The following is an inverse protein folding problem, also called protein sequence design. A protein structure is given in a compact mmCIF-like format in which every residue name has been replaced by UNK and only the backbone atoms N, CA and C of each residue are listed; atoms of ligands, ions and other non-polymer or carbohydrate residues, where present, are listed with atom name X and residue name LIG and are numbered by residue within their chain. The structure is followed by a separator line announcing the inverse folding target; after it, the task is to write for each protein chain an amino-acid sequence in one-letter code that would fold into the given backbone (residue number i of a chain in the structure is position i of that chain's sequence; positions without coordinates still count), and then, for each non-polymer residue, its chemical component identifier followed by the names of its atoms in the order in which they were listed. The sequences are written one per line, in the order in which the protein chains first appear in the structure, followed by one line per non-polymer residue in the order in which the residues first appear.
data_IF_380005338192
#
_entry.id   IF_380005338192
#
_cell.length_a   1.000
_cell.length_b   1.000
_cell.length_c   1.000
_cell.angle_alpha   90.00
_cell.angle_beta   90.00
_cell.angle_gamma   90.00
#
_symmetry.space_group_name_H-M   'P 1'
#
loop_
_entity.id
_entity.type
_entity.pdbx_description
1 polymer ?
#
# COMPACT_ATOMS: atom_id res chain seq x y z
N UNK A 1 21.42 -4.13 -14.17
CA UNK A 1 20.69 -4.29 -14.99
C UNK A 1 18.94 -4.13 -14.75
N UNK A 2 18.51 -2.87 -14.49
CA UNK A 2 17.45 -2.68 -14.30
C UNK A 2 16.68 -2.89 -15.18
N UNK A 3 15.66 -3.95 -15.49
CA UNK A 3 14.29 -4.45 -16.05
C UNK A 3 13.34 -3.53 -16.12
N UNK A 4 12.70 -3.23 -17.41
CA UNK A 4 11.73 -2.04 -17.32
C UNK A 4 10.49 -3.01 -16.21
N UNK A 5 10.26 -2.14 -15.18
CA UNK A 5 9.42 -2.74 -14.27
C UNK A 5 7.91 -2.56 -14.45
N UNK A 6 7.56 -3.32 -15.19
CA UNK A 6 6.16 -2.86 -15.73
C UNK A 6 4.71 -3.61 -14.51
N UNK A 7 4.28 -2.62 -14.15
CA UNK A 7 3.86 -2.33 -13.09
C UNK A 7 2.22 -1.56 -13.71
N UNK A 8 1.08 -2.14 -13.39
CA UNK A 8 -0.03 -1.28 -13.64
C UNK A 8 -1.45 -1.08 -12.76
N UNK A 9 -1.20 -0.07 -12.21
CA UNK A 9 -2.02 0.73 -11.32
C UNK A 9 -3.43 1.08 -11.48
N UNK A 10 -4.37 0.78 -10.35
CA UNK A 10 -5.48 1.44 -9.92
C UNK A 10 -5.48 2.27 -9.04
N UNK A 11 -5.98 3.55 -9.12
CA UNK A 11 -5.87 4.60 -7.87
C UNK A 11 -7.65 4.00 -7.23
N UNK A 12 -7.56 4.25 -6.00
CA UNK A 12 -8.49 4.30 -5.54
C UNK A 12 -8.37 5.89 -4.19
N UNK A 13 -9.79 6.21 -4.14
CA UNK A 13 -9.29 7.55 -2.77
C UNK A 13 -10.49 6.82 -1.86
N UNK A 14 -10.02 5.89 -0.84
CA UNK A 14 -10.63 5.36 0.41
C UNK A 14 -10.88 5.60 1.69
N UNK A 15 -12.34 6.10 2.08
CA UNK A 15 -12.35 6.89 2.90
C UNK A 15 -12.56 5.32 4.09
N UNK A 16 -11.22 5.50 5.05
CA UNK A 16 -11.47 4.08 6.06
C UNK A 16 -11.96 4.90 6.93
N UNK A 17 -13.38 4.50 7.45
CA UNK A 17 -13.65 4.78 8.92
C UNK A 17 -13.45 4.40 10.09
N UNK A 18 -12.22 4.70 10.69
CA UNK A 18 -11.77 5.13 11.51
C UNK A 18 -12.15 5.59 12.69
N UNK A 19 -13.15 5.31 13.75
CA UNK A 19 -13.83 5.83 14.51
C UNK A 19 -13.01 6.43 15.79
N UNK A 20 -12.50 7.43 15.58
CA UNK A 20 -12.13 8.45 16.66
C UNK A 20 -12.55 9.86 16.16
N UNK A 21 -13.75 10.21 17.20
CA UNK A 21 -14.35 10.98 17.40
C UNK A 21 -14.13 12.55 15.98
N UNK A 22 -15.11 12.73 15.29
CA UNK A 22 -15.81 13.30 14.25
C UNK A 22 -14.99 13.99 12.97
N UNK A 23 -13.61 13.37 13.01
CA UNK A 23 -12.97 13.35 11.46
C UNK A 23 -12.96 12.44 11.28
N UNK A 24 -13.41 11.94 9.36
CA UNK A 24 -13.35 11.48 8.20
C UNK A 24 -11.88 11.68 7.67
N UNK A 25 -10.71 10.68 7.72
CA UNK A 25 -9.44 11.05 7.41
C UNK A 25 -9.49 10.40 6.24
N UNK A 26 -9.31 10.73 5.01
CA UNK A 26 -8.85 10.02 3.72
C UNK A 26 -8.02 9.93 3.46
N UNK A 27 -7.79 8.52 3.23
CA UNK A 27 -6.21 8.17 2.78
C UNK A 27 -6.00 7.81 1.47
N UNK A 28 -4.64 8.21 0.59
CA UNK A 28 -4.78 7.33 -0.73
C UNK A 28 -4.70 6.00 -0.71
N UNK A 29 -5.36 5.16 -1.69
CA UNK A 29 -4.63 3.53 -2.01
C UNK A 29 -4.82 3.28 -3.35
N UNK A 30 -3.83 2.53 -3.14
CA UNK A 30 -3.62 1.86 -4.63
C UNK A 30 -4.05 0.84 -5.00
N UNK A 31 -4.93 -0.44 -6.10
CA UNK A 31 -3.97 -1.64 -6.50
C UNK A 31 -3.12 -1.71 -7.78
N UNK A 32 -2.48 -2.35 -7.05
CA UNK A 32 -1.12 -2.59 -8.01
C UNK A 32 -1.07 -3.59 -9.14
N UNK A 33 -0.61 -4.39 -9.91
CA UNK A 33 -0.73 -5.72 -10.78
C UNK A 33 0.82 -5.59 -10.56
N UNK A 34 1.52 -6.38 -9.93
CA UNK A 34 2.72 -6.96 -9.89
C UNK A 34 3.33 -7.84 -11.06
N UNK A 35 4.42 -7.77 -11.57
CA UNK A 35 4.69 -8.96 -12.29
C UNK A 35 4.17 -8.70 -14.04
N UNK A 36 3.52 -7.94 -14.25
CA UNK A 36 3.04 -7.70 -15.35
C UNK A 36 2.75 -6.21 -16.00
N UNK A 37 2.29 -5.94 -17.57
CA UNK A 37 1.99 -4.84 -17.88
C UNK A 37 0.61 -4.38 -18.09
N UNK A 38 -0.55 -6.05 -18.45
CA UNK A 38 -1.13 -5.96 -18.61
C UNK A 38 -2.14 -6.01 -17.46
N UNK A 39 -3.40 -5.10 -17.37
CA UNK A 39 -4.26 -5.38 -16.45
C UNK A 39 -5.03 -6.35 -16.17
N UNK A 40 -5.45 -6.72 -14.81
CA UNK A 40 -5.94 -7.96 -14.26
C UNK A 40 -5.09 -8.66 -14.54
N UNK A 41 -3.71 -9.17 -14.39
CA UNK A 41 -3.04 -10.37 -14.75
C UNK A 41 -1.35 -10.15 -13.53
N UNK A 42 -0.77 -10.83 -13.24
CA UNK A 42 0.54 -10.85 -12.61
C UNK A 42 -0.03 -11.04 -10.90
N UNK A 43 0.61 -10.51 -10.13
CA UNK A 43 -0.05 -10.70 -8.46
C UNK A 43 -0.57 -8.99 -8.28
N UNK A 44 -1.87 -9.62 -7.26
CA UNK A 44 -2.34 -8.21 -6.84
C UNK A 44 -1.35 -8.02 -5.61
N UNK A 45 -1.53 -6.35 -5.47
CA UNK A 45 -1.15 -5.66 -4.13
C UNK A 45 -2.11 -4.68 -3.49
N UNK A 46 -2.42 -4.11 -2.46
CA UNK A 46 -3.02 -3.20 -2.21
C UNK A 46 -1.78 -2.36 -1.38
N UNK A 47 -1.74 -0.73 -1.61
CA UNK A 47 -0.75 0.12 -1.11
C UNK A 47 -1.38 1.46 -0.66
N UNK A 48 -1.22 1.47 0.51
CA UNK A 48 -2.61 2.29 1.70
C UNK A 48 -1.78 3.40 2.02
N UNK A 49 -1.51 4.31 1.75
CA UNK A 49 -0.63 6.11 2.21
C UNK A 49 -1.66 6.35 3.28
N UNK A 50 -1.26 5.69 4.54
CA UNK A 50 -1.27 6.25 5.72
C UNK A 50 -0.14 6.64 6.67
N UNK A 51 -0.12 8.01 6.62
CA UNK A 51 1.51 8.44 7.63
C UNK A 51 1.26 8.39 8.34
N UNK A 52 1.02 7.22 9.49
CA UNK A 52 1.20 6.98 11.08
C UNK A 52 1.40 5.51 11.01
N UNK A 53 1.83 5.35 11.92
CA UNK A 53 1.90 3.83 13.06
C UNK A 53 0.37 3.43 13.39
N UNK A 54 -0.37 2.42 12.80
CA UNK A 54 -1.54 1.52 13.69
C UNK A 54 -1.39 0.74 13.96
N UNK A 55 -2.30 0.49 15.00
CA UNK A 55 -2.21 -0.75 15.87
C UNK A 55 -2.56 -2.16 14.71
N UNK A 56 -1.77 -3.18 15.01
CA UNK A 56 -1.91 -4.52 14.44
C UNK A 56 -3.15 -4.92 13.73
N UNK A 57 -4.36 -4.92 14.76
CA UNK A 57 -5.73 -4.72 14.30
C UNK A 57 -5.99 -4.03 13.11
N UNK A 58 -5.61 -2.79 13.33
CA UNK A 58 -6.26 -2.43 12.43
C UNK A 58 -5.61 -1.92 11.28
N UNK A 59 -4.14 -2.45 11.04
CA UNK A 59 -3.48 -3.08 9.74
C UNK A 59 -4.33 -4.14 8.58
N UNK A 60 -4.84 -5.36 9.98
CA UNK A 60 -5.38 -6.20 9.23
C UNK A 60 -6.44 -5.91 9.06
N UNK A 61 -7.56 -5.29 10.11
CA UNK A 61 -8.86 -4.81 9.15
C UNK A 61 -9.05 -4.29 7.66
N UNK A 62 -7.47 -3.49 7.34
CA UNK A 62 -7.73 -2.62 5.87
C UNK A 62 -7.08 -3.71 4.95
N UNK A 63 -6.12 -5.07 5.78
CA UNK A 63 -5.86 -5.63 4.54
C UNK A 63 -6.96 -6.63 4.50
N UNK A 64 -7.74 -6.94 5.08
CA UNK A 64 -9.14 -7.69 4.92
C UNK A 64 -10.28 -7.25 4.42
N UNK A 65 -9.95 -5.81 4.61
CA UNK A 65 -11.09 -5.34 3.51
C UNK A 65 -10.74 -5.58 2.08
N UNK A 66 -9.29 -5.23 1.23
CA UNK A 66 -8.93 -5.30 0.19
C UNK A 66 -9.40 -7.34 -0.19
N UNK A 67 -9.22 -8.02 0.50
CA UNK A 67 -8.66 -9.44 0.50
C UNK A 67 -8.51 -9.62 -1.00
N UNK A 68 -7.06 -8.87 -0.76
CA UNK A 68 -5.83 -9.50 -1.77
C UNK A 68 -4.94 -10.77 -0.86
N UNK A 69 -3.50 -11.21 -1.36
CA UNK A 69 -2.48 -11.87 -0.73
C UNK A 69 -2.09 -10.62 0.21
N UNK A 70 -1.38 -9.35 0.09
CA UNK A 70 -1.12 -8.66 0.50
C UNK A 70 -1.45 -7.14 0.55
N UNK A 71 -1.85 -6.42 1.85
CA UNK A 71 -1.53 -5.02 1.70
C UNK A 71 -0.43 -4.33 2.39
N UNK A 72 0.32 -3.02 1.64
CA UNK A 72 1.55 -2.71 2.02
C UNK A 72 0.86 -1.71 2.47
N UNK A 73 2.46 -1.03 3.91
CA UNK A 73 2.07 0.02 3.94
C UNK A 73 3.18 1.10 5.15
N UNK A 74 3.22 1.98 3.59
CA UNK A 74 4.82 2.93 3.54
C UNK A 74 4.30 3.59 4.63
N UNK A 75 5.34 4.20 5.49
CA UNK A 75 5.33 4.90 5.96
C UNK A 75 6.37 6.15 6.27
N UNK A 76 6.58 7.56 5.76
CA UNK A 76 7.65 7.97 5.47
C UNK A 76 8.31 8.31 7.02
N UNK A 77 9.90 8.29 6.85
CA UNK A 77 10.59 8.59 8.13
C UNK A 77 10.89 9.55 8.27
N UNK A 78 10.78 10.63 7.06
CA UNK A 78 10.68 12.04 7.15
C UNK A 78 9.62 12.65 6.74
N UNK A 79 9.19 14.30 6.57
CA UNK A 79 8.37 14.58 5.52
C UNK A 79 7.45 13.94 5.74
N UNK A 80 7.35 14.34 4.48
CA UNK A 80 5.58 13.58 3.77
C UNK A 80 6.14 12.40 2.89
N UNK A 81 4.79 11.72 1.87
CA UNK A 81 5.02 10.80 0.88
C UNK A 81 5.90 11.35 -0.41
N UNK A 82 5.99 12.68 -0.32
CA UNK A 82 6.46 13.47 -1.47
C UNK A 82 7.67 13.70 -1.28
N UNK A 83 7.89 13.98 0.13
CA UNK A 83 9.44 14.49 0.14
C UNK A 83 10.39 13.77 1.05
N UNK A 84 10.22 12.70 1.12
CA UNK A 84 10.86 11.52 2.12
C UNK A 84 11.08 10.96 1.48
N UNK A 85 12.50 10.87 1.50
CA UNK A 85 13.44 9.73 1.20
C UNK A 85 13.73 8.65 1.76
N UNK A 86 13.32 8.33 2.57
CA UNK A 86 13.17 6.92 3.77
C UNK A 86 11.81 6.50 4.37
N UNK A 87 11.61 5.40 3.97
CA UNK A 87 10.10 4.93 4.44
C UNK A 87 10.33 3.68 5.43
N UNK A 88 9.73 3.56 6.68
CA UNK A 88 9.39 2.30 6.46
C UNK A 88 7.98 1.30 5.75
N UNK A 89 7.97 -0.19 6.11
CA UNK A 89 7.08 -0.76 5.27
C UNK A 89 6.62 -1.97 5.76
N UNK A 90 5.18 -2.02 5.96
CA UNK A 90 4.88 -3.04 6.70
C UNK A 90 3.71 -4.19 5.73
N UNK A 91 3.96 -5.69 6.10
CA UNK A 91 2.73 -5.95 4.71
C UNK A 91 1.99 -6.67 5.42
N UNK A 92 0.51 -7.17 5.35
CA UNK A 92 -0.22 -7.59 6.14
C UNK A 92 -0.75 -8.60 5.16
N UNK A 93 -1.07 -9.89 5.03
CA UNK A 93 -2.56 -10.16 4.38
C UNK A 93 -3.77 -9.95 5.37
N UNK A 94 -4.71 -10.60 5.22
CA UNK A 94 -5.95 -10.31 5.45
C UNK A 94 -6.48 -10.66 7.03
N UNK A 95 -5.01 -11.87 7.26
CA UNK A 95 -5.25 -12.09 8.39
C UNK A 95 -4.21 -12.07 10.06
N UNK A 96 -2.68 -11.80 9.08
CA UNK A 96 -1.14 -11.68 9.53
C UNK A 96 -0.99 -10.55 9.32
N UNK A 97 0.09 -10.21 10.30
CA UNK A 97 1.51 -9.17 9.10
C UNK A 97 2.54 -10.37 8.69
N UNK A 98 3.20 -10.20 7.94
CA UNK A 98 4.24 -10.92 7.07
C UNK A 98 5.23 -9.94 7.18
N UNK A 99 6.51 -10.87 7.42
CA UNK A 99 7.74 -9.99 7.82
C UNK A 99 8.61 -9.25 6.42
N UNK A 100 8.20 -10.12 5.06
CA UNK A 100 8.97 -8.92 4.02
C UNK A 100 7.72 -9.77 3.13
N UNK A 101 6.85 -9.01 1.56
CA UNK A 101 7.07 -9.33 0.76
C UNK A 101 7.32 -8.92 -0.77
N UNK A 102 7.39 -9.40 -1.11
CA UNK A 102 8.30 -9.11 -2.77
C UNK A 102 7.44 -8.14 -3.57
N UNK A 103 6.24 -8.58 -3.85
CA UNK A 103 5.45 -8.15 -5.32
C UNK A 103 4.56 -7.11 -4.45
N UNK A 104 4.67 -6.83 -3.25
CA UNK A 104 4.03 -5.73 -2.50
C UNK A 104 4.81 -4.66 -1.85
N UNK A 105 6.08 -4.97 -1.97
CA UNK A 105 7.52 -3.94 -1.55
C UNK A 105 7.21 -3.18 -3.70
N UNK A 106 7.65 -4.15 -4.53
CA UNK A 106 7.22 -3.82 -5.79
C UNK A 106 6.28 -2.77 -6.45
N UNK A 107 5.06 -3.33 -5.82
CA UNK A 107 3.73 -2.18 -6.00
C UNK A 107 4.39 -0.59 -5.13
N UNK A 108 4.62 -1.61 -3.69
CA UNK A 108 4.84 0.29 -3.02
C UNK A 108 6.11 0.79 -3.76
N UNK A 109 6.81 0.56 -3.91
CA UNK A 109 8.34 1.60 -4.97
C UNK A 109 7.89 2.47 -6.21
N UNK A 110 6.76 1.52 -6.58
CA UNK A 110 5.98 2.56 -7.91
C UNK A 110 5.10 3.41 -7.80
N UNK A 111 4.26 2.90 -6.69
CA UNK A 111 3.21 4.10 -6.02
C UNK A 111 4.05 5.27 -5.40
N UNK A 112 5.15 5.01 -4.85
CA UNK A 112 6.06 6.28 -4.54
C UNK A 112 6.47 7.15 -5.18
N UNK A 113 7.02 6.99 -6.64
CA UNK A 113 8.40 6.99 -7.12
C UNK A 113 6.82 7.81 -8.54
N UNK A 114 5.83 6.85 -9.03
CA UNK A 114 5.48 7.06 -9.98
C UNK A 114 3.69 7.74 -9.88
N UNK A 115 3.53 7.44 -8.70
CA UNK A 115 1.81 7.86 -9.24
C UNK A 115 1.62 8.70 -8.03
N UNK A 116 2.50 9.75 -6.99
CA UNK A 116 2.50 10.73 -5.96
C UNK A 116 3.05 11.91 -6.51
#
# INVERSE_FOLDING_TARGET
MIVPTYLKVRSYVTAFFMVWCDMVEKHSTYIVDAFTSERFAGNQAAVCLIPRVLRDEEYRKIAAEFNLSETAFPIPTNGDFKTASTFTLRWFTPTTEVPLCGHATLATSHVLFNEI
#
